data_IF_323352196752
#
_entry.id   IF_323352196752
#
_cell.length_a   1.000
_cell.length_b   1.000
_cell.length_c   1.000
_cell.angle_alpha   90.00
_cell.angle_beta   90.00
_cell.angle_gamma   90.00
#
_symmetry.space_group_name_H-M   'P 1'
#
loop_
_entity.id
_entity.type
_entity.pdbx_description
1 polymer ?
#
# COMPACT_ATOMS: atom_id res chain seq x y z
N UNK A 1 18.21 -3.72 -4.17
CA UNK A 1 16.83 -3.01 -4.39
C UNK A 1 15.95 -2.87 -3.33
N UNK A 2 14.96 -4.32 -3.51
CA UNK A 2 13.90 -4.21 -1.95
C UNK A 2 14.27 -4.34 -0.98
N UNK A 3 15.20 -5.01 -0.98
CA UNK A 3 16.12 -5.50 0.59
C UNK A 3 16.66 -3.78 0.96
N UNK A 4 17.40 -3.01 0.28
CA UNK A 4 17.78 -1.60 0.32
C UNK A 4 16.21 -0.71 0.56
N UNK A 5 15.62 -0.83 0.24
CA UNK A 5 14.36 0.02 0.64
C UNK A 5 14.05 -0.49 1.98
N UNK A 6 13.98 -2.01 2.26
CA UNK A 6 13.00 -2.27 3.55
C UNK A 6 13.91 -1.69 4.84
N UNK A 7 15.37 -1.77 4.98
CA UNK A 7 16.30 -0.61 5.59
C UNK A 7 15.76 0.28 5.88
N UNK A 8 15.35 0.94 4.95
CA UNK A 8 14.83 2.74 5.01
C UNK A 8 13.64 2.28 6.08
N UNK A 9 12.84 1.59 6.15
CA UNK A 9 11.71 1.75 7.00
C UNK A 9 11.50 1.86 8.23
N UNK A 10 12.63 1.36 9.43
CA UNK A 10 13.16 2.05 10.89
C UNK A 10 13.35 3.63 10.42
N UNK A 11 13.82 4.47 9.55
CA UNK A 11 13.77 5.70 9.54
C UNK A 11 12.53 6.56 9.31
N UNK A 12 11.75 5.70 8.30
CA UNK A 12 10.06 6.11 7.53
C UNK A 12 9.50 6.37 9.10
N UNK A 13 9.28 5.17 9.46
CA UNK A 13 8.30 5.09 11.08
C UNK A 13 8.87 6.01 11.81
N UNK A 14 9.87 5.87 12.45
CA UNK A 14 10.46 7.26 12.95
C UNK A 14 10.34 8.37 13.03
N UNK A 15 9.36 8.63 11.92
CA UNK A 15 9.08 10.15 11.39
C UNK A 15 7.42 10.29 12.32
N UNK A 16 6.98 9.36 12.61
CA UNK A 16 5.17 8.63 13.52
C UNK A 16 4.33 9.34 12.52
N UNK A 17 4.22 8.78 10.67
CA UNK A 17 3.55 8.90 10.41
C UNK A 17 1.76 8.70 10.63
N UNK A 18 0.39 9.19 10.42
CA UNK A 18 -0.37 8.91 10.54
C UNK A 18 -1.11 7.52 9.89
N UNK A 19 -0.32 7.30 8.75
CA UNK A 19 -0.54 6.51 7.83
C UNK A 19 0.60 6.54 6.98
N UNK A 20 1.17 5.08 6.83
CA UNK A 20 2.03 4.68 6.29
C UNK A 20 1.49 3.89 4.85
N UNK A 21 2.12 3.78 3.61
CA UNK A 21 1.57 3.33 2.13
C UNK A 21 2.42 3.04 1.78
N UNK A 22 2.91 1.68 1.24
CA UNK A 22 3.97 0.70 0.38
C UNK A 22 3.40 0.33 -0.69
N UNK A 23 3.58 0.74 -1.62
CA UNK A 23 3.30 -0.12 -3.14
C UNK A 23 3.79 0.46 -4.17
N UNK A 24 3.94 -0.32 -5.48
CA UNK A 24 4.34 0.03 -6.74
C UNK A 24 3.75 0.89 -7.41
N UNK A 25 3.81 1.57 -8.22
CA UNK A 25 2.88 2.15 -9.43
C UNK A 25 3.09 1.39 -10.80
N UNK A 26 3.82 0.31 -11.23
CA UNK A 26 3.35 -0.61 -12.23
C UNK A 26 4.27 -2.00 -11.36
N UNK A 27 3.31 -2.87 -12.16
CA UNK A 27 4.40 -4.12 -12.28
C UNK A 27 5.55 -4.55 -13.68
N UNK A 28 6.97 -4.92 -13.23
CA UNK A 28 7.36 -5.15 -14.53
C UNK A 28 8.54 -6.51 -14.23
N UNK A 29 7.67 -7.54 -14.34
CA UNK A 29 8.25 -9.15 -14.27
C UNK A 29 9.79 -9.09 -15.08
N UNK A 30 10.22 -9.77 -14.38
CA UNK A 30 12.04 -9.83 -14.82
C UNK A 30 11.69 -11.01 -15.84
N UNK A 31 10.73 -11.50 -16.09
CA UNK A 31 10.84 -12.71 -17.26
C UNK A 31 10.04 -11.95 -18.40
N UNK A 32 9.40 -11.20 -18.29
CA UNK A 32 8.82 -10.59 -19.29
C UNK A 32 9.56 -9.13 -19.99
N UNK A 33 10.20 -8.00 -18.95
CA UNK A 33 11.41 -7.01 -19.28
C UNK A 33 10.41 -6.32 -19.80
N UNK A 34 9.05 -6.25 -19.59
CA UNK A 34 8.44 -4.93 -19.98
C UNK A 34 7.30 -4.42 -19.03
N UNK A 35 6.55 -3.25 -18.62
CA UNK A 35 5.25 -3.14 -17.79
C UNK A 35 4.15 -3.83 -18.23
N UNK A 36 3.87 -4.43 -16.93
CA UNK A 36 2.44 -5.12 -17.33
C UNK A 36 1.11 -4.69 -16.48
N UNK A 37 0.40 -5.59 -16.89
CA UNK A 37 -1.04 -5.41 -16.69
C UNK A 37 -1.28 -5.86 -14.98
N UNK A 38 -0.61 -6.43 -14.38
CA UNK A 38 -0.37 -7.31 -12.82
C UNK A 38 -0.82 -6.46 -12.18
N UNK A 39 -1.58 -6.26 -11.14
CA UNK A 39 -1.82 -5.64 -9.65
C UNK A 39 -0.67 -5.56 -9.51
N UNK A 40 -0.47 -4.44 -8.02
CA UNK A 40 1.14 -4.04 -7.90
C UNK A 40 0.41 -4.82 -6.14
N UNK A 41 1.30 -5.16 -5.10
CA UNK A 41 0.79 -5.50 -3.78
C UNK A 41 0.89 -3.67 -3.26
N UNK A 42 0.11 -3.66 -2.34
CA UNK A 42 -0.08 -2.55 -1.83
C UNK A 42 -0.80 -2.51 -0.34
N UNK A 43 0.16 -2.28 0.54
CA UNK A 43 0.01 -2.27 2.01
C UNK A 43 -0.70 -0.63 2.32
N UNK A 44 -1.59 -0.77 3.65
CA UNK A 44 -1.59 0.35 4.17
C UNK A 44 -1.50 0.24 5.67
N UNK A 45 -0.94 0.89 6.63
CA UNK A 45 -0.96 0.61 7.74
C UNK A 45 -1.32 1.87 8.57
N UNK A 46 -1.99 2.16 9.41
CA UNK A 46 -2.51 2.93 10.60
C UNK A 46 -3.01 2.44 11.49
N UNK A 47 -2.98 3.38 12.50
CA UNK A 47 -4.06 2.60 13.58
C UNK A 47 -5.29 2.59 13.66
N UNK A 48 -6.17 2.83 12.28
CA UNK A 48 -7.65 1.98 11.79
C UNK A 48 -7.85 0.99 10.78
N UNK A 49 -6.38 0.63 10.07
CA UNK A 49 -5.78 -0.65 9.33
C UNK A 49 -6.51 -1.87 10.28
N UNK A 50 -7.15 -3.23 9.44
CA UNK A 50 -7.21 -4.48 9.92
C UNK A 50 -6.53 -5.08 9.35
N UNK A 51 -5.42 -6.18 10.28
CA UNK A 51 -4.25 -6.52 9.60
C UNK A 51 -4.98 -7.92 9.55
N UNK A 52 -4.66 -8.36 7.64
CA UNK A 52 -4.70 -9.36 6.78
C UNK A 52 -3.54 -10.36 6.83
N UNK A 53 -2.40 -9.83 6.77
CA UNK A 53 -1.53 -10.62 6.75
C UNK A 53 -0.38 -10.42 7.47
N UNK A 54 0.38 -11.93 7.63
CA UNK A 54 1.77 -11.65 8.34
C UNK A 54 3.03 -11.15 7.64
N UNK A 55 2.97 -10.67 6.31
CA UNK A 55 4.19 -10.67 5.29
C UNK A 55 3.39 -9.82 4.08
N UNK A 56 4.46 -8.86 3.40
CA UNK A 56 3.76 -7.92 2.35
C UNK A 56 4.65 -8.75 1.43
N UNK A 57 4.09 -8.79 0.19
CA UNK A 57 4.29 -9.51 -1.17
C UNK A 57 2.96 -9.91 -2.01
N UNK A 58 2.69 -9.97 -3.02
CA UNK A 58 1.73 -10.36 -4.25
C UNK A 58 0.72 -11.76 -3.62
N UNK A 59 1.58 -12.73 -3.11
CA UNK A 59 -0.03 -13.70 -2.68
C UNK A 59 -0.35 -13.32 -1.43
N UNK A 60 0.23 -12.78 -0.32
CA UNK A 60 -0.26 -12.15 0.85
C UNK A 60 -1.31 -11.38 0.50
N UNK A 61 -1.04 -10.68 -0.79
CA UNK A 61 -2.14 -9.65 -0.80
C UNK A 61 -3.04 -9.37 -1.91
N UNK A 62 -2.99 -10.75 -2.48
CA UNK A 62 -4.01 -11.47 -2.67
C UNK A 62 -5.51 -11.72 -2.11
N UNK A 63 -5.21 -11.94 -0.46
CA UNK A 63 -6.26 -12.22 0.36
C UNK A 63 -6.71 -10.77 1.01
N UNK A 64 -5.71 -9.67 0.73
CA UNK A 64 -5.82 -9.20 1.71
C UNK A 64 -7.01 -8.03 1.66
N UNK A 65 -7.96 -7.28 2.60
CA UNK A 65 -9.09 -6.75 2.60
C UNK A 65 -9.09 -5.24 2.23
N UNK A 66 -8.04 -4.78 1.48
CA UNK A 66 -7.72 -3.49 0.36
C UNK A 66 -8.51 -3.88 -0.84
N UNK A 67 -8.98 -6.02 -1.17
CA UNK A 67 -8.95 -6.09 -2.17
C UNK A 67 -8.49 -5.49 -3.42
N UNK A 68 -9.09 -5.94 -4.66
CA UNK A 68 -8.28 -4.81 -6.03
C UNK A 68 -8.94 -3.83 -6.14
N UNK A 69 -8.54 -2.47 -6.24
CA UNK A 69 -8.59 -1.28 -6.51
C UNK A 69 -8.10 -0.62 -7.84
N UNK A 70 -8.20 0.92 -8.11
CA UNK A 70 -8.06 1.92 -9.02
C UNK A 70 -6.28 2.61 -8.07
N UNK A 71 -5.84 2.63 -8.14
CA UNK A 71 -4.35 3.13 -7.68
C UNK A 71 -5.02 4.91 -7.60
N UNK A 72 -5.90 5.48 -8.62
CA UNK A 72 -6.43 6.92 -8.28
C UNK A 72 -6.94 7.22 -6.78
N UNK A 73 -7.65 5.79 -6.55
CA UNK A 73 -8.38 6.01 -5.25
C UNK A 73 -7.54 5.80 -4.18
N UNK A 74 -6.12 5.31 -4.02
CA UNK A 74 -5.86 4.99 -3.01
C UNK A 74 -5.33 6.81 -2.40
N UNK A 75 -5.00 7.97 -2.61
CA UNK A 75 -5.33 8.67 -1.95
C UNK A 75 -6.91 9.01 -1.05
N UNK A 76 -7.35 8.91 -1.35
CA UNK A 76 -8.67 8.87 -0.87
C UNK A 76 -8.84 8.11 0.50
N UNK A 77 -8.51 6.99 0.12
CA UNK A 77 -8.42 5.90 1.22
C UNK A 77 -7.33 6.26 2.39
N UNK A 78 -6.21 6.81 1.86
CA UNK A 78 -4.93 7.74 2.79
C UNK A 78 -5.33 8.46 3.84
N UNK A 79 -6.34 9.70 2.96
CA UNK A 79 -6.92 10.84 3.52
C UNK A 79 -8.22 10.15 4.58
N UNK A 80 -8.71 8.81 4.80
CA UNK A 80 -9.64 8.36 5.62
C UNK A 80 -8.86 7.57 6.39
N UNK A 81 -7.74 7.05 6.53
CA UNK A 81 -7.12 6.56 7.64
C UNK A 81 -6.18 7.88 8.37
N UNK A 82 -6.25 8.48 7.29
CA UNK A 82 -5.73 10.24 8.48
C UNK A 82 -6.47 10.59 9.08
N UNK A 83 -7.88 10.81 8.88
CA UNK A 83 -9.27 11.23 9.59
C UNK A 83 -8.97 12.49 8.96
N UNK A 84 -8.79 12.88 7.59
CA UNK A 84 -8.44 13.76 7.14
C UNK A 84 -9.76 13.79 5.67
N UNK A 85 -10.44 12.83 5.30
CA UNK A 85 -11.61 12.68 4.16
C UNK A 85 -12.68 12.97 4.78
N UNK A 86 -13.16 14.21 4.06
CA UNK A 86 -14.42 14.72 4.59
C UNK A 86 -15.84 14.11 3.92
N UNK A 87 -16.70 14.26 4.97
CA UNK A 87 -17.87 13.20 4.68
C UNK A 87 -18.40 14.10 3.67
N UNK A 88 -19.42 13.73 2.73
CA UNK A 88 -19.71 14.13 1.53
C UNK A 88 -21.63 13.98 1.74
N UNK A 89 -22.30 14.77 2.35
CA UNK A 89 -23.04 14.93 2.55
C UNK A 89 -23.42 14.36 4.13
N UNK A 90 -24.57 14.18 4.65
CA UNK A 90 -25.13 14.11 5.87
C UNK A 90 -24.48 14.41 7.23
#
# INVERSE_FOLDING_TARGET
AIEEVDALLPRITSLGPDVLIVTGDHSTPAIYREHSWHHVPTLIASRWARPSADAFGESSCRGGDLGVMLGKDLMSLALAHAVRLDKYGA
#
